data_IF_508833327098
#
_entry.id   IF_508833327098
#
_cell.length_a   1.000
_cell.length_b   1.000
_cell.length_c   1.000
_cell.angle_alpha   90.00
_cell.angle_beta   90.00
_cell.angle_gamma   90.00
#
_symmetry.space_group_name_H-M   'P 1'
#
loop_
_entity.id
_entity.type
_entity.pdbx_description
1 polymer ?
#
# COMPACT_ATOMS: atom_id res chain seq x y z
N UNK A 1 17.37 7.26 39.55
CA UNK A 1 15.87 6.35 39.79
C UNK A 1 14.83 7.25 39.75
N UNK A 2 14.19 7.13 38.75
CA UNK A 2 14.08 6.22 37.53
C UNK A 2 13.63 6.95 36.29
N UNK A 3 13.92 6.11 34.95
CA UNK A 3 13.27 6.21 33.51
C UNK A 3 12.05 6.32 34.06
N UNK A 4 11.28 6.90 32.89
CA UNK A 4 9.74 6.34 31.96
C UNK A 4 10.18 6.93 30.52
N UNK A 5 10.42 5.53 30.18
CA UNK A 5 10.10 5.02 28.50
C UNK A 5 8.71 5.24 27.84
N UNK A 6 9.05 5.60 26.45
CA UNK A 6 7.65 4.95 25.76
C UNK A 6 6.31 4.95 25.60
N UNK A 7 5.58 4.74 24.61
CA UNK A 7 4.49 4.51 24.43
C UNK A 7 3.96 5.90 24.00
N UNK A 8 3.61 5.36 22.24
CA UNK A 8 2.33 4.94 21.60
C UNK A 8 0.91 6.43 21.36
N UNK A 9 1.47 6.76 19.99
CA UNK A 9 0.36 7.04 19.38
C UNK A 9 0.37 6.67 18.07
N UNK A 10 0.30 5.95 17.08
CA UNK A 10 0.35 5.30 16.09
C UNK A 10 -0.76 5.73 15.63
N UNK A 11 -1.52 6.32 14.87
CA UNK A 11 -2.90 6.27 13.88
C UNK A 11 -4.19 7.16 14.46
N UNK A 12 -4.03 8.24 14.56
CA UNK A 12 -4.52 8.91 14.81
C UNK A 12 -5.28 9.68 13.69
N UNK A 13 -6.37 8.70 12.44
CA UNK A 13 -7.28 9.56 12.02
C UNK A 13 -6.97 9.99 10.38
N UNK A 14 -7.22 9.46 9.58
CA UNK A 14 -7.19 9.72 7.83
C UNK A 14 -7.55 11.21 7.52
N UNK A 15 -7.47 12.31 8.80
CA UNK A 15 -7.68 13.25 8.52
C UNK A 15 -6.80 14.33 8.44
N UNK A 16 -5.96 14.00 9.36
CA UNK A 16 -4.95 15.30 9.77
C UNK A 16 -3.46 14.89 9.09
N UNK A 17 -3.94 15.54 7.48
CA UNK A 17 -2.85 15.80 6.95
C UNK A 17 -2.16 17.08 7.27
N UNK A 18 -0.65 17.27 7.40
CA UNK A 18 -0.01 18.74 7.70
C UNK A 18 0.16 18.78 6.48
N UNK A 19 -0.84 19.59 5.88
CA UNK A 19 -0.89 21.00 4.89
C UNK A 19 0.43 21.54 4.84
N UNK A 20 1.26 21.96 3.96
CA UNK A 20 2.47 22.55 3.60
C UNK A 20 2.21 23.96 2.33
N UNK A 21 2.66 24.80 2.78
CA UNK A 21 2.81 26.38 1.74
C UNK A 21 3.32 25.27 0.57
N UNK A 22 2.82 25.39 -0.95
CA UNK A 22 3.66 24.58 -1.89
C UNK A 22 5.39 24.61 -2.21
N UNK A 23 5.78 25.66 -1.96
CA UNK A 23 7.20 25.86 -1.65
C UNK A 23 8.03 25.66 -0.54
N UNK A 24 7.53 25.50 0.17
CA UNK A 24 7.69 24.44 1.71
C UNK A 24 7.44 22.90 1.30
N UNK A 25 6.55 22.42 0.21
CA UNK A 25 6.51 21.06 0.15
C UNK A 25 7.22 20.47 -0.63
N UNK A 26 7.64 21.47 -1.74
CA UNK A 26 8.67 21.27 -2.58
C UNK A 26 9.86 21.43 -2.39
N UNK A 27 10.49 21.52 -1.06
CA UNK A 27 11.52 21.89 -0.27
C UNK A 27 11.93 20.54 0.40
N UNK A 28 11.15 20.49 0.80
CA UNK A 28 10.98 18.84 1.99
C UNK A 28 10.99 17.33 0.94
N UNK A 29 10.39 17.97 -0.30
CA UNK A 29 10.39 16.45 -1.51
C UNK A 29 11.72 16.25 -2.34
N UNK A 30 12.35 17.50 -2.38
CA UNK A 30 13.67 17.55 -2.84
C UNK A 30 14.82 17.08 -2.31
N UNK A 31 14.54 17.84 -0.55
CA UNK A 31 15.38 17.19 0.50
C UNK A 31 15.19 15.31 0.81
N UNK A 32 13.74 15.05 0.26
CA UNK A 32 13.78 13.67 0.98
C UNK A 32 13.90 12.63 -0.54
N UNK A 33 14.11 13.21 -1.70
CA UNK A 33 14.40 12.70 -2.93
C UNK A 33 16.55 12.50 -2.59
N UNK A 34 16.85 13.87 -2.75
CA UNK A 34 18.39 13.55 -2.36
C UNK A 34 18.74 12.06 -1.26
N UNK A 35 17.93 12.63 -0.16
CA UNK A 35 18.33 11.25 1.28
C UNK A 35 18.18 10.13 0.71
N UNK A 36 16.85 9.80 -0.37
CA UNK A 36 16.63 8.67 -0.84
C UNK A 36 17.86 7.57 -1.67
N UNK A 37 18.30 8.77 -2.12
CA UNK A 37 18.81 8.53 -3.85
C UNK A 37 20.59 8.23 -2.95
N UNK A 38 20.83 8.74 -2.53
CA UNK A 38 22.22 8.66 -1.25
C UNK A 38 22.08 7.71 -0.91
N UNK A 39 21.03 6.75 -0.33
CA UNK A 39 21.06 5.92 0.47
C UNK A 39 20.55 4.40 -0.70
N UNK A 40 20.37 4.62 -1.75
CA UNK A 40 19.77 3.48 -2.75
C UNK A 40 20.28 2.63 -2.88
N UNK A 41 21.93 2.00 -2.33
CA UNK A 41 21.99 0.84 -2.29
C UNK A 41 22.20 0.19 -1.31
N UNK A 42 21.26 0.86 0.41
CA UNK A 42 21.03 0.08 0.90
C UNK A 42 19.59 -0.55 0.91
N UNK A 43 18.97 -0.21 -0.17
CA UNK A 43 17.46 -0.81 -0.65
C UNK A 43 17.84 -2.20 -1.48
N UNK A 44 16.95 -3.09 -1.07
CA UNK A 44 16.68 -4.48 -1.95
C UNK A 44 15.81 -4.35 -3.14
N UNK A 45 16.07 -4.54 -4.24
CA UNK A 45 14.61 -4.91 -5.20
C UNK A 45 13.35 -5.62 -4.51
N UNK A 46 12.25 -5.14 -4.56
CA UNK A 46 10.84 -5.91 -3.92
C UNK A 46 10.93 -7.40 -5.28
N UNK A 47 10.96 -8.17 -4.95
CA UNK A 47 10.96 -9.49 -5.71
C UNK A 47 9.58 -10.09 -5.07
N UNK A 48 8.35 -10.02 -5.84
CA UNK A 48 7.70 -11.74 -5.65
C UNK A 48 8.10 -12.48 -6.12
N UNK A 49 7.18 -13.83 -5.36
CA UNK A 49 7.75 -14.81 -5.82
C UNK A 49 6.60 -15.55 -6.11
N UNK A 50 6.91 -15.83 -7.91
CA UNK A 50 5.82 -15.99 -8.46
C UNK A 50 5.22 -17.62 -8.50
N UNK A 51 4.01 -18.22 -8.81
CA UNK A 51 2.90 -17.49 -8.75
C UNK A 51 2.73 -17.46 -7.69
N UNK A 52 1.76 -16.00 -7.29
CA UNK A 52 1.45 -15.58 -6.32
C UNK A 52 -0.12 -15.27 -6.22
N UNK A 53 -0.76 -15.16 -4.93
CA UNK A 53 -2.38 -15.17 -5.14
C UNK A 53 -2.89 -13.59 -4.37
N UNK A 54 -3.54 -13.08 -5.15
CA UNK A 54 -3.90 -11.35 -4.68
C UNK A 54 -5.36 -11.74 -4.37
N UNK A 55 -5.52 -11.05 -2.93
CA UNK A 55 -6.32 -10.97 -2.44
C UNK A 55 -6.95 -9.76 -2.30
N UNK A 56 -8.39 -9.02 -2.83
CA UNK A 56 -9.08 -7.93 -2.53
C UNK A 56 -10.13 -7.97 -1.87
N UNK A 57 -10.20 -6.94 -0.86
CA UNK A 57 -11.59 -6.97 0.34
C UNK A 57 -11.88 -6.04 -0.44
N UNK A 58 -13.21 -5.52 -0.48
CA UNK A 58 -13.74 -4.08 -1.01
C UNK A 58 -14.67 -3.88 0.23
N UNK A 59 -15.04 -2.55 0.18
CA UNK A 59 -15.83 -1.88 1.53
C UNK A 59 -16.95 -1.90 0.84
N UNK A 60 -17.50 -2.39 -0.22
CA UNK A 60 -19.24 -2.76 -0.69
C UNK A 60 -19.28 -4.05 -1.49
N UNK A 61 -20.50 -4.57 -0.92
CA UNK A 61 -20.59 -6.44 -1.88
C UNK A 61 -20.68 -5.88 -4.11
N UNK A 62 -21.05 -4.78 -4.25
CA UNK A 62 -21.12 -4.63 -5.67
C UNK A 62 -19.78 -4.74 -6.41
N UNK A 63 -19.32 -4.30 -5.85
CA UNK A 63 -17.81 -4.34 -5.83
C UNK A 63 -17.11 -5.74 -6.80
N UNK A 64 -17.66 -6.76 -5.71
CA UNK A 64 -17.27 -7.92 -5.83
C UNK A 64 -18.28 -8.34 -6.84
N UNK A 65 -19.22 -7.94 -6.98
CA UNK A 65 -19.91 -8.43 -8.09
C UNK A 65 -20.06 -8.16 -9.27
N UNK A 66 -19.53 -6.71 -9.53
CA UNK A 66 -18.97 -6.50 -10.89
C UNK A 66 -17.69 -7.16 -11.75
N UNK A 67 -16.59 -7.75 -10.57
CA UNK A 67 -15.29 -7.65 -10.88
C UNK A 67 -15.18 -9.78 -10.94
N UNK A 68 -16.44 -10.41 -9.95
CA UNK A 68 -16.65 -12.23 -10.18
C UNK A 68 -16.62 -12.42 -11.44
N UNK A 69 -16.95 -11.54 -12.43
CA UNK A 69 -17.05 -12.53 -13.82
C UNK A 69 -15.88 -12.35 -14.80
N UNK A 70 -14.83 -11.60 -14.04
CA UNK A 70 -13.54 -11.48 -14.61
C UNK A 70 -12.77 -12.89 -14.57
N UNK A 71 -12.08 -13.16 -16.01
CA UNK A 71 -11.06 -14.35 -16.56
C UNK A 71 -10.06 -14.62 -15.07
N UNK A 72 -10.20 -15.68 -14.62
CA UNK A 72 -9.14 -15.92 -13.29
C UNK A 72 -9.47 -15.60 -12.03
N UNK A 73 -10.53 -14.30 -11.87
CA UNK A 73 -10.87 -14.15 -10.03
C UNK A 73 -12.03 -15.37 -9.82
N UNK A 74 -11.84 -15.01 -8.59
CA UNK A 74 -12.47 -16.20 -7.81
C UNK A 74 -13.16 -15.24 -6.74
N UNK A 75 -14.65 -15.87 -6.30
CA UNK A 75 -15.13 -14.96 -5.12
C UNK A 75 -14.99 -15.73 -3.76
N UNK A 76 -14.49 -14.83 -3.12
CA UNK A 76 -14.15 -15.42 -1.45
C UNK A 76 -15.06 -15.58 -0.51
N UNK A 77 -16.01 -14.33 -0.91
CA UNK A 77 -17.01 -14.00 0.34
C UNK A 77 -17.83 -13.00 -0.37
N UNK A 78 -18.78 -12.57 0.39
CA UNK A 78 -19.57 -10.98 0.12
C UNK A 78 -19.11 -10.18 -0.59
N UNK A 79 -17.56 -9.47 0.32
CA UNK A 79 -16.62 -8.65 0.41
C UNK A 79 -15.22 -8.84 -0.37
N UNK A 80 -14.95 -10.16 -0.66
CA UNK A 80 -13.68 -10.71 -1.29
C UNK A 80 -13.81 -11.43 -2.37
N UNK A 81 -12.82 -10.91 -3.51
CA UNK A 81 -11.97 -11.84 -4.58
C UNK A 81 -10.39 -12.28 -4.36
N UNK A 82 -10.38 -13.45 -4.93
CA UNK A 82 -9.39 -14.05 -5.40
C UNK A 82 -8.62 -14.17 -6.91
N UNK A 83 -7.38 -14.03 -7.04
CA UNK A 83 -6.86 -14.14 -8.34
C UNK A 83 -5.43 -14.89 -8.16
N UNK A 84 -4.93 -15.52 -9.17
CA UNK A 84 -3.93 -16.34 -9.24
C UNK A 84 -3.05 -15.18 -10.29
N UNK A 85 -1.91 -15.04 -9.41
CA UNK A 85 -1.00 -14.27 -10.54
C UNK A 85 0.18 -14.56 -10.59
N UNK A 86 0.51 -14.63 -12.19
CA UNK A 86 1.91 -15.40 -12.61
C UNK A 86 3.02 -13.73 -13.12
N UNK A 87 2.96 -12.35 -12.00
CA UNK A 87 3.06 -11.82 -12.42
C UNK A 87 2.59 -10.04 -12.12
N UNK A 88 3.18 -9.18 -12.12
CA UNK A 88 2.23 -7.60 -11.64
C UNK A 88 1.19 -7.41 -12.61
N UNK A 89 1.44 -7.50 -14.33
CA UNK A 89 0.67 -7.17 -15.31
C UNK A 89 -0.70 -7.94 -14.85
N UNK A 90 -0.87 -9.34 -13.80
CA UNK A 90 -1.74 -10.15 -13.82
C UNK A 90 -2.81 -9.42 -12.35
N UNK A 91 -2.08 -8.24 -11.74
CA UNK A 91 -2.89 -7.40 -10.87
C UNK A 91 -3.70 -6.64 -10.76
N UNK A 92 -3.79 -6.10 -12.49
CA UNK A 92 -4.92 -5.49 -12.98
C UNK A 92 -6.25 -6.04 -13.14
N UNK A 93 -7.24 -5.76 -12.35
CA UNK A 93 -8.56 -6.48 -12.37
C UNK A 93 -9.55 -5.44 -13.29
#
# INVERSE_FOLDING_TARGET
MGSQREGETRGTHCEAGDFFEPSKARERIREAAQRALQRVSEFKPLKLKKPFTLRVEYIEPKYVEEKANLPGVTRLDEFTITKQCHGLEDVIL
#
